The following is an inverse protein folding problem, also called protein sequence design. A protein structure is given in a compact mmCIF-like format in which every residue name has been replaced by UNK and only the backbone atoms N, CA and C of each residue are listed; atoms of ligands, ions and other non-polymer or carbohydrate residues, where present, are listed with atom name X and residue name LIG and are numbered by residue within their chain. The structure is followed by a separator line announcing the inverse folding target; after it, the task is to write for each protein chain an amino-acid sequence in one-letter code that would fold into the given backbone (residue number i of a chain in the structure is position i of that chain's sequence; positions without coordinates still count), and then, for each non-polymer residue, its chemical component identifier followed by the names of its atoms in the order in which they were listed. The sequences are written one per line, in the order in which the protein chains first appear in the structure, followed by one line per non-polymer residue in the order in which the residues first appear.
data_IF_103309120710
#
_entry.id   IF_103309120710
#
_cell.length_a   1.000
_cell.length_b   1.000
_cell.length_c   1.000
_cell.angle_alpha   90.00
_cell.angle_beta   90.00
_cell.angle_gamma   90.00
#
_symmetry.space_group_name_H-M   'P 1'
#
loop_
_entity.id
_entity.type
_entity.pdbx_description
1 polymer ?
#
# COMPACT_ATOMS: atom_id res chain seq x y z
N UNK A 1 1.27 15.79 -47.81
CA UNK A 1 2.88 16.26 -47.22
C UNK A 1 2.69 16.07 -46.02
N UNK A 2 3.80 14.60 -45.57
CA UNK A 2 4.25 14.13 -44.05
C UNK A 2 5.23 14.88 -43.84
N UNK A 3 5.27 15.32 -42.61
CA UNK A 3 7.06 16.09 -41.89
C UNK A 3 7.03 16.09 -40.86
N UNK A 4 8.73 15.20 -40.73
CA UNK A 4 9.04 14.60 -39.59
C UNK A 4 9.02 15.60 -38.40
N UNK A 5 8.45 14.66 -37.59
CA UNK A 5 8.40 15.44 -36.19
C UNK A 5 9.58 15.81 -35.27
N UNK A 6 10.45 15.66 -35.75
CA UNK A 6 11.96 15.38 -34.99
C UNK A 6 13.03 16.86 -35.36
N UNK A 7 12.81 17.10 -37.15
CA UNK A 7 13.60 18.23 -37.44
C UNK A 7 12.57 19.26 -38.19
N UNK A 8 11.25 18.89 -38.58
CA UNK A 8 10.24 19.57 -39.25
C UNK A 8 10.12 19.74 -40.62
N UNK A 9 10.97 18.62 -41.61
CA UNK A 9 11.12 18.72 -42.59
C UNK A 9 10.43 18.11 -43.65
N UNK A 10 9.90 18.29 -44.80
CA UNK A 10 9.11 17.43 -45.40
C UNK A 10 9.72 16.56 -45.87
N UNK A 11 8.78 15.07 -45.36
CA UNK A 11 9.38 13.65 -46.07
C UNK A 11 8.93 13.58 -47.25
N UNK A 12 9.68 12.58 -48.61
CA UNK A 12 8.97 12.39 -49.55
C UNK A 12 8.93 10.85 -49.12
N UNK A 13 7.53 9.92 -49.75
CA UNK A 13 6.77 8.77 -49.73
C UNK A 13 8.20 8.33 -50.51
N UNK A 14 8.69 7.04 -50.35
CA UNK A 14 9.79 6.23 -50.64
C UNK A 14 11.60 7.08 -50.69
N UNK A 15 11.60 7.51 -50.00
CA UNK A 15 13.57 8.03 -49.20
C UNK A 15 13.20 7.92 -47.79
N UNK A 16 14.34 7.07 -47.26
CA UNK A 16 14.52 6.98 -46.17
C UNK A 16 15.42 8.87 -45.73
N UNK A 17 14.45 8.95 -44.76
CA UNK A 17 14.93 10.78 -44.06
C UNK A 17 16.04 10.64 -42.54
N UNK A 18 17.02 10.95 -43.30
CA UNK A 18 18.42 11.39 -42.13
C UNK A 18 18.30 12.80 -41.40
N UNK A 19 18.17 12.78 -40.05
CA UNK A 19 18.30 13.93 -39.75
C UNK A 19 19.62 14.60 -39.47
N UNK A 20 20.29 15.04 -40.78
CA UNK A 20 21.44 15.34 -40.50
C UNK A 20 21.64 16.52 -39.05
N UNK A 21 22.38 16.38 -38.21
CA UNK A 21 22.42 17.09 -36.79
C UNK A 21 23.41 16.52 -35.87
N UNK A 22 24.13 15.68 -35.88
CA UNK A 22 25.12 14.85 -34.86
C UNK A 22 25.78 15.50 -34.56
N UNK A 23 26.71 15.12 -33.27
CA UNK A 23 27.77 14.67 -33.38
C UNK A 23 28.19 14.57 -31.47
N UNK A 24 28.13 13.65 -30.93
CA UNK A 24 29.28 12.68 -30.44
C UNK A 24 30.55 13.32 -30.80
N UNK A 25 31.66 14.17 -29.63
CA UNK A 25 32.95 13.74 -29.78
C UNK A 25 33.53 14.30 -28.02
N UNK A 26 33.44 13.34 -27.28
CA UNK A 26 34.74 13.67 -26.47
C UNK A 26 35.92 12.66 -27.25
N UNK A 27 36.81 13.48 -28.43
CA UNK A 27 38.03 13.70 -27.88
C UNK A 27 39.01 14.10 -29.57
N UNK A 28 39.98 15.12 -28.09
CA UNK A 28 40.41 15.97 -29.12
C UNK A 28 40.40 17.88 -30.00
N UNK A 29 40.98 18.79 -28.75
CA UNK A 29 41.54 19.84 -29.35
C UNK A 29 42.34 19.76 -30.64
N UNK A 30 42.69 21.51 -31.10
CA UNK A 30 42.83 22.50 -30.47
C UNK A 30 42.57 23.76 -31.75
N UNK A 31 42.22 24.90 -31.25
CA UNK A 31 42.85 26.12 -32.47
C UNK A 31 41.54 27.11 -32.35
N UNK A 32 41.89 28.27 -32.04
CA UNK A 32 41.73 29.83 -32.17
C UNK A 32 40.43 30.10 -33.42
N UNK A 33 39.66 31.46 -32.32
CA UNK A 33 39.61 32.68 -33.40
C UNK A 33 38.25 32.61 -33.78
N UNK A 34 37.16 33.60 -34.02
CA UNK A 34 36.81 34.66 -33.59
C UNK A 34 35.68 35.46 -34.02
N UNK A 35 35.29 36.38 -33.52
CA UNK A 35 33.64 37.16 -34.27
C UNK A 35 32.46 37.01 -34.12
N UNK A 36 31.28 37.18 -33.40
CA UNK A 36 30.57 38.63 -33.13
C UNK A 36 29.63 38.63 -34.66
N UNK A 37 28.26 39.01 -34.25
CA UNK A 37 27.63 40.14 -34.77
C UNK A 37 25.79 39.89 -35.01
N UNK A 38 25.31 40.19 -34.38
CA UNK A 38 24.12 41.71 -34.62
C UNK A 38 23.14 41.25 -35.79
N UNK A 39 21.33 41.53 -35.86
CA UNK A 39 20.67 42.30 -35.20
C UNK A 39 19.15 42.27 -35.45
N UNK A 40 18.52 42.53 -34.81
CA UNK A 40 17.15 43.50 -35.04
C UNK A 40 16.28 43.46 -35.96
N UNK A 41 14.75 43.17 -35.91
CA UNK A 41 13.84 43.83 -35.16
C UNK A 41 12.41 44.04 -35.80
N UNK A 42 11.15 43.46 -34.73
CA UNK A 42 10.21 44.72 -34.39
C UNK A 42 9.01 44.93 -34.83
N UNK A 43 7.38 44.84 -34.27
CA UNK A 43 6.88 45.23 -34.91
C UNK A 43 5.62 44.42 -33.51
N UNK A 44 4.87 45.29 -32.77
CA UNK A 44 4.04 45.64 -31.86
C UNK A 44 2.39 45.48 -32.28
N UNK A 45 1.15 45.04 -31.69
CA UNK A 45 0.28 45.78 -31.64
C UNK A 45 -0.39 45.07 -30.57
N UNK A 46 -0.73 44.99 -29.13
CA UNK A 46 -1.88 44.80 -27.91
C UNK A 46 -3.16 45.60 -28.22
N UNK A 47 -4.69 45.45 -27.92
CA UNK A 47 -4.65 44.86 -26.61
C UNK A 47 -6.31 44.23 -26.51
N UNK A 48 -6.31 43.28 -25.85
CA UNK A 48 -7.76 43.18 -24.93
C UNK A 48 -7.61 42.11 -23.83
N UNK A 49 -7.83 43.08 -22.43
CA UNK A 49 -8.14 42.48 -21.09
C UNK A 49 -9.55 42.03 -20.94
N UNK A 50 -9.64 41.19 -20.07
CA UNK A 50 -11.23 41.31 -19.38
C UNK A 50 -10.69 40.14 -18.62
N UNK A 51 -10.48 40.86 -17.03
CA UNK A 51 -10.43 40.44 -15.86
C UNK A 51 -12.02 39.57 -15.23
N UNK A 52 -11.70 38.04 -15.04
CA UNK A 52 -12.84 37.51 -14.35
C UNK A 52 -12.48 36.83 -13.40
N UNK A 53 -12.64 37.47 -12.59
CA UNK A 53 -13.16 36.54 -10.86
C UNK A 53 -12.93 35.34 -10.73
N UNK A 54 -11.69 35.52 -9.47
CA UNK A 54 -11.21 34.63 -8.38
C UNK A 54 -12.37 34.43 -7.90
N UNK A 55 -12.86 32.92 -8.64
CA UNK A 55 -13.93 32.12 -7.47
C UNK A 55 -12.87 31.36 -6.71
N UNK A 56 -13.04 31.39 -5.42
CA UNK A 56 -12.86 31.16 -4.60
C UNK A 56 -13.64 29.53 -4.14
N UNK A 57 -13.60 28.70 -4.90
CA UNK A 57 -14.29 27.41 -4.70
C UNK A 57 -13.90 26.98 -3.35
N UNK A 58 -14.61 26.88 -1.76
CA UNK A 58 -14.47 26.30 -0.95
C UNK A 58 -13.45 25.24 -1.26
N UNK A 59 -12.21 25.63 0.07
CA UNK A 59 -11.23 24.87 0.09
C UNK A 59 -11.42 23.63 0.67
N UNK A 60 -11.73 22.60 0.22
CA UNK A 60 -11.74 21.22 0.28
C UNK A 60 -10.26 20.81 -0.09
N UNK A 61 -9.09 21.35 1.17
CA UNK A 61 -7.98 21.51 0.72
C UNK A 61 -7.37 20.26 0.57
N UNK A 62 -8.04 19.29 -0.30
CA UNK A 62 -6.85 17.45 -0.28
C UNK A 62 -5.85 17.43 -0.09
N UNK A 63 -4.66 17.26 1.37
CA UNK A 63 -3.55 17.67 1.69
C UNK A 63 -2.45 16.48 0.28
N UNK A 64 -1.75 16.96 0.44
CA UNK A 64 -0.82 16.63 -0.20
C UNK A 64 -0.68 15.49 -0.94
N UNK A 65 -0.08 14.78 0.20
CA UNK A 65 -0.38 13.37 0.56
C UNK A 65 -1.36 12.68 -0.48
N UNK A 66 -2.82 12.96 -0.49
CA UNK A 66 -3.91 12.47 -1.23
C UNK A 66 -4.22 12.62 -2.54
N UNK A 67 -3.23 13.45 -3.21
CA UNK A 67 -2.68 13.94 -4.71
C UNK A 67 -2.06 13.34 -5.09
N UNK A 68 -1.11 12.49 -4.31
CA UNK A 68 -0.06 11.38 -4.96
C UNK A 68 -0.16 9.89 -5.16
N UNK A 69 -2.11 9.67 -4.54
CA UNK A 69 -2.35 8.69 -4.93
C UNK A 69 -3.35 8.18 -5.97
N UNK A 70 -2.23 7.33 -7.07
CA UNK A 70 -2.75 7.04 -8.20
C UNK A 70 -3.50 5.33 -8.14
N UNK A 71 -4.48 5.80 -7.91
CA UNK A 71 -5.75 4.76 -7.92
C UNK A 71 -5.45 3.51 -8.93
N UNK A 72 -4.74 3.41 -9.73
CA UNK A 72 -4.48 2.53 -10.37
C UNK A 72 -3.16 1.42 -9.91
N UNK A 73 -2.26 2.13 -9.08
CA UNK A 73 -1.91 1.56 -8.49
C UNK A 73 -2.16 0.66 -6.92
N UNK A 74 -3.58 1.26 -6.54
CA UNK A 74 -4.49 0.07 -5.13
C UNK A 74 -5.06 -0.51 -5.95
N UNK A 75 -5.53 -0.65 -7.38
CA UNK A 75 -6.19 -1.53 -7.38
C UNK A 75 -5.11 -2.48 -8.48
N UNK A 76 -3.95 -2.36 -8.80
CA UNK A 76 -3.23 -3.41 -9.08
C UNK A 76 -2.79 -4.24 -7.77
N UNK A 77 -2.27 -3.56 -6.63
CA UNK A 77 -1.96 -4.00 -5.50
C UNK A 77 -3.15 -4.85 -4.96
N UNK A 78 -4.31 -4.28 -5.23
CA UNK A 78 -5.74 -5.73 -4.51
C UNK A 78 -5.80 -6.64 -5.48
N UNK A 79 -5.27 -6.61 -6.89
CA UNK A 79 -5.13 -7.36 -7.22
C UNK A 79 -4.14 -8.43 -8.22
N UNK A 80 -2.91 -7.54 -7.53
CA UNK A 80 -1.83 -8.80 -7.18
C UNK A 80 -0.52 -8.06 -6.03
N UNK A 81 -1.24 -8.86 -4.88
CA UNK A 81 -0.25 -8.28 -4.28
C UNK A 81 1.44 -8.83 -4.05
N UNK A 82 1.77 -9.19 -5.06
CA UNK A 82 3.47 -9.88 -4.89
C UNK A 82 3.71 -8.46 -5.73
N UNK A 83 3.11 -7.53 -6.22
CA UNK A 83 3.30 -6.55 -6.99
C UNK A 83 3.75 -5.37 -6.28
N UNK A 84 3.57 -5.77 -4.76
CA UNK A 84 4.24 -4.72 -4.08
C UNK A 84 5.81 -4.83 -3.53
N UNK A 85 6.03 -5.75 -4.22
CA UNK A 85 7.75 -6.09 -3.96
C UNK A 85 8.89 -5.00 -4.35
N UNK A 86 7.95 -4.64 -5.45
CA UNK A 86 9.07 -3.08 -6.42
C UNK A 86 8.61 -1.62 -5.11
N UNK A 87 7.89 -1.61 -4.81
CA UNK A 87 8.02 -0.25 -4.12
C UNK A 87 8.79 -0.17 -3.23
N UNK A 88 9.12 1.23 -2.77
CA UNK A 88 10.12 2.33 -2.43
C UNK A 88 9.73 2.36 -1.43
N UNK A 89 10.70 3.29 -0.58
CA UNK A 89 10.22 3.84 0.29
C UNK A 89 9.89 5.30 0.20
N UNK A 90 9.83 5.60 -0.57
CA UNK A 90 8.59 6.67 -1.18
C UNK A 90 7.07 6.70 -1.18
N UNK A 91 6.60 5.08 -1.40
CA UNK A 91 5.53 4.66 -1.62
C UNK A 91 4.82 4.02 -0.46
N UNK A 92 5.15 4.68 0.60
CA UNK A 92 4.66 4.17 2.46
C UNK A 92 3.00 4.40 2.40
N UNK A 93 2.57 5.38 1.69
CA UNK A 93 1.12 5.66 2.15
C UNK A 93 0.44 4.52 1.27
N UNK A 94 0.76 3.62 0.44
CA UNK A 94 0.11 2.76 0.15
C UNK A 94 0.04 1.55 1.14
N UNK A 95 1.42 1.36 1.61
CA UNK A 95 1.26 0.41 3.19
C UNK A 95 0.57 0.77 4.62
N UNK A 96 0.49 2.07 4.31
CA UNK A 96 -0.52 2.88 5.79
C UNK A 96 -1.96 2.93 5.14
N UNK A 97 -2.60 2.47 4.12
CA UNK A 97 -3.67 2.56 3.72
C UNK A 97 -4.00 0.74 3.74
N UNK A 98 -3.24 0.18 3.27
CA UNK A 98 -3.14 -1.15 3.41
C UNK A 98 -3.48 -1.85 5.12
N UNK A 99 -2.37 -1.52 6.09
CA UNK A 99 -2.63 -1.84 7.27
C UNK A 99 -3.84 -1.23 7.98
N UNK A 100 -4.24 -0.09 7.46
CA UNK A 100 -5.77 0.74 7.82
C UNK A 100 -6.98 -0.07 7.46
N UNK A 101 -6.88 -0.53 6.66
CA UNK A 101 -7.79 -1.05 5.74
C UNK A 101 -8.11 -2.62 6.31
N UNK A 102 -6.86 -2.93 6.90
CA UNK A 102 -6.62 -4.05 7.13
C UNK A 102 -7.99 -4.07 8.63
N UNK A 103 -7.10 -3.45 9.76
CA UNK A 103 -7.24 -2.88 10.96
C UNK A 103 -8.78 -2.68 10.99
N UNK A 104 -9.32 -1.73 10.04
CA UNK A 104 -10.68 -1.43 10.25
C UNK A 104 -11.82 -2.42 9.22
N UNK A 105 -11.04 -3.56 8.76
CA UNK A 105 -12.22 -4.23 8.38
C UNK A 105 -11.93 -5.34 9.50
N UNK A 106 -11.19 -5.83 9.94
CA UNK A 106 -11.23 -6.49 11.53
C UNK A 106 -11.82 -6.01 12.20
N UNK A 107 -11.61 -4.55 12.85
CA UNK A 107 -12.69 -4.17 14.03
C UNK A 107 -13.55 -4.04 13.77
N UNK A 108 -14.28 -3.85 12.61
CA UNK A 108 -15.58 -3.91 12.29
C UNK A 108 -16.24 -5.20 12.32
N UNK A 109 -15.28 -6.33 11.78
CA UNK A 109 -15.75 -7.53 12.31
C UNK A 109 -16.20 -8.33 13.30
N UNK A 110 -14.83 -8.00 14.43
CA UNK A 110 -14.66 -8.18 15.72
C UNK A 110 -15.86 -7.78 16.50
N UNK A 111 -16.50 -6.04 16.22
CA UNK A 111 -17.01 -5.45 17.13
C UNK A 111 -18.58 -5.90 17.25
N UNK A 112 -18.85 -6.45 15.05
CA UNK A 112 -19.99 -7.09 15.08
C UNK A 112 -20.17 -9.01 16.01
N UNK A 113 -19.12 -9.25 16.14
CA UNK A 113 -18.97 -10.52 16.76
C UNK A 113 -18.88 -10.92 18.03
N UNK A 114 -18.40 -9.75 18.93
CA UNK A 114 -18.61 -9.38 20.52
C UNK A 114 -19.77 -8.62 20.80
N UNK A 115 -20.35 -8.22 19.75
CA UNK A 115 -22.08 -7.59 19.90
C UNK A 115 -22.72 -8.94 19.87
N UNK A 116 -22.71 -9.79 18.75
CA UNK A 116 -23.11 -11.16 18.73
C UNK A 116 -23.23 -11.95 20.08
N UNK A 117 -22.23 -12.43 20.81
CA UNK A 117 -21.71 -12.93 21.71
C UNK A 117 -22.45 -12.31 22.98
N UNK A 118 -21.98 -11.19 23.28
CA UNK A 118 -22.19 -10.36 24.45
C UNK A 118 -23.48 -10.12 24.45
N UNK A 119 -24.84 -9.95 23.40
CA UNK A 119 -26.08 -10.18 23.24
C UNK A 119 -26.60 -11.56 23.51
N UNK A 120 -25.60 -12.52 23.12
CA UNK A 120 -26.24 -14.22 23.84
C UNK A 120 -25.83 -14.41 24.98
N UNK A 121 -24.39 -14.20 25.59
CA UNK A 121 -24.08 -14.08 27.17
C UNK A 121 -25.62 -13.24 27.75
N UNK A 122 -25.95 -11.95 27.59
CA UNK A 122 -26.41 -11.02 28.68
C UNK A 122 -28.03 -11.64 28.28
N UNK A 123 -28.61 -12.16 27.46
CA UNK A 123 -30.14 -12.53 26.88
C UNK A 123 -30.42 -13.68 27.84
N UNK A 124 -29.56 -14.32 29.09
CA UNK A 124 -29.52 -15.11 30.18
C UNK A 124 -29.99 -14.05 31.22
N UNK A 125 -29.95 -12.95 31.39
CA UNK A 125 -30.11 -12.05 32.02
C UNK A 125 -31.01 -11.03 31.60
N UNK A 126 -31.09 -11.12 30.62
CA UNK A 126 -32.02 -9.85 30.49
C UNK A 126 -33.56 -10.28 30.37
N UNK A 127 -33.95 -11.45 30.95
CA UNK A 127 -35.46 -11.32 30.69
C UNK A 127 -36.41 -10.26 31.75
N UNK A 128 -35.31 -9.36 32.16
CA UNK A 128 -35.90 -8.34 33.30
C UNK A 128 -35.32 -6.78 32.65
N UNK A 129 -34.94 -6.70 31.76
CA UNK A 129 -34.13 -5.49 31.10
C UNK A 129 -34.39 -5.19 29.69
N UNK A 130 -35.48 -4.76 29.45
CA UNK A 130 -35.91 -3.98 27.55
C UNK A 130 -34.65 -3.56 27.42
N UNK A 131 -33.55 -2.88 27.74
CA UNK A 131 -32.83 -2.40 26.86
C UNK A 131 -31.50 -3.03 26.28
N UNK A 132 -31.50 -2.58 24.97
CA UNK A 132 -30.65 -3.35 23.75
C UNK A 132 -29.26 -3.30 24.62
N UNK A 133 -28.30 -3.98 24.93
CA UNK A 133 -27.50 -4.43 24.83
C UNK A 133 -26.05 -4.42 24.13
N UNK A 134 -25.33 -3.35 23.68
CA UNK A 134 -24.82 -3.16 23.08
C UNK A 134 -23.32 -2.47 23.47
N UNK A 135 -21.99 -3.49 23.19
CA UNK A 135 -21.13 -3.34 23.20
C UNK A 135 -20.47 -1.83 23.73
N UNK A 136 -19.79 -1.31 24.30
CA UNK A 136 -19.33 -0.20 24.40
C UNK A 136 -17.94 0.22 22.84
N UNK A 137 -18.27 1.39 22.82
CA UNK A 137 -17.00 2.19 21.31
C UNK A 137 -15.41 1.46 21.79
N UNK A 138 -15.37 1.32 23.08
CA UNK A 138 -14.06 1.06 23.75
C UNK A 138 -13.31 -0.13 23.28
N UNK A 139 -14.57 -0.62 22.84
CA UNK A 139 -14.12 -2.26 22.46
C UNK A 139 -13.74 -2.51 21.00
N UNK A 140 -13.86 -1.72 20.05
CA UNK A 140 -13.81 -1.48 18.42
C UNK A 140 -12.60 -0.75 18.61
N UNK A 141 -12.17 0.34 19.16
CA UNK A 141 -10.99 1.27 19.51
C UNK A 141 -9.97 -0.34 20.01
N UNK A 142 -10.28 -1.05 21.21
CA UNK A 142 -9.22 -1.88 21.53
C UNK A 142 -8.80 -3.06 20.44
N UNK A 143 -9.89 -3.35 19.62
CA UNK A 143 -9.90 -4.46 18.54
C UNK A 143 -8.81 -4.22 17.22
N UNK A 144 -9.13 -2.42 16.80
CA UNK A 144 -8.44 -1.60 16.36
C UNK A 144 -7.08 -1.77 16.35
N UNK A 145 -6.71 -1.12 17.34
CA UNK A 145 -5.28 -0.87 17.73
C UNK A 145 -4.97 -2.34 18.64
N UNK A 146 -5.28 -3.32 18.61
CA UNK A 146 -4.43 -4.81 18.76
C UNK A 146 -4.33 -5.57 17.72
N UNK A 147 -5.38 -5.27 16.44
CA UNK A 147 -4.69 -5.48 14.89
C UNK A 147 -3.87 -4.65 14.77
N UNK A 148 -3.38 -3.75 14.90
CA UNK A 148 -1.63 -2.91 14.24
C UNK A 148 -0.87 -3.46 15.14
N UNK A 149 -1.52 -3.80 16.19
CA UNK A 149 -0.08 -4.74 17.17
C UNK A 149 0.55 -5.86 16.49
N UNK A 150 -0.90 -6.67 16.26
CA UNK A 150 -0.61 -8.33 16.01
C UNK A 150 0.14 -8.01 14.63
N UNK A 151 -0.24 -6.90 13.24
CA UNK A 151 0.19 -7.02 12.44
C UNK A 151 2.08 -6.20 12.78
N UNK A 152 2.28 -5.11 12.97
CA UNK A 152 3.34 -4.93 13.58
C UNK A 152 4.52 -5.97 14.00
N UNK A 153 3.66 -6.78 15.11
CA UNK A 153 4.30 -8.31 15.63
C UNK A 153 4.82 -9.37 14.31
N UNK A 154 3.97 -9.57 13.44
CA UNK A 154 4.08 -10.68 12.31
C UNK A 154 5.26 -10.18 11.53
N UNK A 155 5.22 -8.47 11.19
CA UNK A 155 6.08 -8.02 10.52
C UNK A 155 8.00 -8.19 11.44
N UNK A 156 7.57 -8.02 12.57
CA UNK A 156 8.83 -7.99 13.07
C UNK A 156 9.44 -9.11 13.00
N UNK A 157 8.47 -10.48 13.58
CA UNK A 157 8.87 -11.93 13.73
C UNK A 157 9.37 -12.07 12.10
N UNK A 158 8.65 -11.86 10.84
CA UNK A 158 9.64 -12.32 9.40
C UNK A 158 10.66 -11.67 9.26
N UNK A 159 10.77 -10.11 9.82
CA UNK A 159 11.99 -9.64 9.65
C UNK A 159 13.19 -10.20 10.24
N UNK A 160 13.01 -10.13 11.86
CA UNK A 160 14.05 -10.90 12.47
C UNK A 160 14.84 -12.09 11.52
N UNK A 161 13.80 -13.49 11.89
CA UNK A 161 14.59 -14.29 11.37
C UNK A 161 15.04 -13.94 9.90
N UNK A 162 14.12 -13.01 8.87
CA UNK A 162 15.04 -12.84 7.52
C UNK A 162 16.17 -12.49 7.97
N UNK A 163 16.71 -12.20 8.62
CA UNK A 163 17.91 -11.52 9.12
C UNK A 163 19.01 -12.67 9.56
N UNK A 164 18.29 -13.39 10.30
CA UNK A 164 19.12 -14.83 10.62
C UNK A 164 19.30 -15.61 9.95
N UNK A 165 18.54 -15.76 9.10
CA UNK A 165 18.12 -17.19 7.91
C UNK A 165 18.28 -16.37 6.60
N UNK A 166 18.49 -15.20 6.27
CA UNK A 166 18.17 -14.81 4.84
C UNK A 166 19.73 -14.77 4.41
N UNK A 167 20.00 -15.11 2.96
CA UNK A 167 20.95 -14.96 2.17
C UNK A 167 21.68 -13.39 1.93
N UNK A 168 20.12 -12.52 2.13
CA UNK A 168 20.57 -11.50 2.04
C UNK A 168 19.84 -10.45 2.63
N UNK A 169 20.65 -9.27 3.51
CA UNK A 169 19.91 -8.87 4.94
C UNK A 169 18.91 -7.68 3.73
N UNK A 170 18.01 -7.73 4.40
CA UNK A 170 16.61 -7.09 4.21
C UNK A 170 16.74 -5.89 4.82
N UNK A 171 16.59 -4.43 4.51
CA UNK A 171 16.45 -3.41 4.60
C UNK A 171 14.78 -3.20 5.55
N UNK A 172 14.87 -2.82 6.90
CA UNK A 172 13.71 -3.09 7.80
C UNK A 172 12.74 -2.07 7.64
N UNK A 173 12.88 -0.93 6.85
CA UNK A 173 12.03 0.56 6.62
C UNK A 173 11.40 -0.52 5.31
N UNK A 174 12.14 -0.43 4.25
CA UNK A 174 11.70 -1.03 2.55
C UNK A 174 10.80 -2.85 3.22
N UNK A 175 11.11 -3.23 3.77
CA UNK A 175 10.16 -5.00 4.30
C UNK A 175 9.13 -4.34 5.08
N UNK A 176 9.40 -3.65 5.60
CA UNK A 176 7.77 -2.84 6.70
C UNK A 176 7.02 -2.33 5.63
N UNK A 177 7.05 -1.45 4.43
CA UNK A 177 6.26 -1.03 3.20
C UNK A 177 5.67 -2.18 2.72
N UNK A 178 6.56 -2.91 2.38
CA UNK A 178 6.08 -3.78 1.31
C UNK A 178 5.43 -5.07 1.69
N UNK A 179 5.67 -5.40 2.77
CA UNK A 179 5.03 -6.53 3.52
C UNK A 179 3.38 -6.02 4.19
N UNK A 180 3.15 -4.76 4.59
CA UNK A 180 2.03 -4.25 4.88
C UNK A 180 1.53 -3.80 3.92
N UNK A 181 1.93 -3.69 2.71
CA UNK A 181 0.74 -3.27 1.11
C UNK A 181 0.69 -4.25 0.87
N UNK A 182 1.53 -5.41 0.80
CA UNK A 182 0.48 -7.16 0.49
C UNK A 182 -0.39 -6.96 1.20
N UNK A 183 -0.72 -6.66 2.66
CA UNK A 183 -2.11 -6.91 3.34
C UNK A 183 -2.82 -6.32 2.62
N UNK A 184 -2.93 -5.42 1.33
CA UNK A 184 -4.33 -4.44 1.53
C UNK A 184 -5.67 -5.36 0.85
N UNK A 185 -5.23 -6.77 -0.32
CA UNK A 185 -6.74 -7.63 -0.39
C UNK A 185 -7.43 -7.95 0.80
N UNK A 186 -6.32 -8.49 2.05
CA UNK A 186 -7.03 -9.39 3.10
C UNK A 186 -7.98 -8.41 4.05
N UNK A 187 -7.55 -6.79 4.12
CA UNK A 187 -8.90 -5.75 4.69
C UNK A 187 -9.85 -6.44 3.47
N UNK A 188 -9.91 -6.26 2.26
CA UNK A 188 -11.29 -7.14 1.58
C UNK A 188 -12.08 -8.02 2.12
N UNK A 189 -11.48 -8.96 2.40
CA UNK A 189 -11.87 -10.23 3.19
C UNK A 189 -12.41 -10.03 4.81
N UNK A 190 -11.39 -9.30 5.45
CA UNK A 190 -12.68 -8.88 6.67
C UNK A 190 -13.83 -7.78 6.92
N UNK A 191 -13.82 -7.20 5.83
CA UNK A 191 -15.02 -6.22 5.17
C UNK A 191 -15.66 -7.43 4.84
N UNK A 192 -15.63 -8.44 3.93
CA UNK A 192 -16.52 -9.55 3.38
C UNK A 192 -17.00 -10.38 4.38
N UNK A 193 -16.64 -10.24 5.62
CA UNK A 193 -16.75 -11.14 6.90
C UNK A 193 -17.50 -10.57 7.76
N UNK A 194 -17.15 -9.31 7.88
CA UNK A 194 -18.74 -7.87 8.78
C UNK A 194 -19.77 -8.13 7.57
N UNK A 195 -19.66 -8.19 6.60
CA UNK A 195 -20.92 -7.80 5.97
C UNK A 195 -21.67 -9.22 5.72
N UNK A 196 -21.28 -10.29 6.09
CA UNK A 196 -21.64 -11.62 6.32
C UNK A 196 -22.32 -11.52 7.66
N UNK A 197 -21.71 -11.14 8.90
CA UNK A 197 -21.99 -10.98 10.05
C UNK A 197 -22.96 -10.17 10.64
N UNK A 198 -23.25 -8.93 9.94
CA UNK A 198 -24.85 -8.55 9.58
C UNK A 198 -25.45 -8.70 9.28
N UNK A 199 -25.29 -10.12 7.97
CA UNK A 199 -26.64 -10.58 7.50
C UNK A 199 -26.93 -11.89 8.29
N UNK A 200 -26.43 -12.07 9.66
CA UNK A 200 -26.80 -12.86 9.80
C UNK A 200 -26.21 -14.64 10.24
N UNK A 201 -25.21 -14.54 9.06
CA UNK A 201 -24.35 -15.81 8.72
C UNK A 201 -22.65 -16.03 10.02
N UNK A 202 -23.20 -15.84 11.13
CA UNK A 202 -21.88 -15.60 12.04
C UNK A 202 -20.72 -16.87 11.64
N UNK A 203 -21.21 -17.99 11.60
CA UNK A 203 -20.05 -18.96 11.35
C UNK A 203 -19.76 -18.87 10.31
N UNK A 204 -20.18 -18.77 9.12
CA UNK A 204 -19.47 -18.15 7.53
C UNK A 204 -18.96 -17.27 7.90
N UNK A 205 -19.29 -16.03 8.57
CA UNK A 205 -18.20 -14.95 8.67
C UNK A 205 -16.62 -14.94 9.60
N UNK A 206 -17.34 -16.07 11.10
CA UNK A 206 -16.04 -16.52 10.99
C UNK A 206 -15.21 -17.43 10.12
N UNK A 207 -15.17 -18.12 9.55
CA UNK A 207 -14.77 -19.10 8.94
C UNK A 207 -13.96 -18.32 7.78
N UNK A 208 -14.81 -16.96 7.01
CA UNK A 208 -14.09 -16.14 6.27
C UNK A 208 -12.99 -15.71 6.71
N UNK A 209 -12.97 -15.28 7.98
CA UNK A 209 -12.31 -14.20 8.65
C UNK A 209 -11.10 -14.95 9.31
N UNK A 210 -10.93 -16.31 9.47
CA UNK A 210 -9.97 -17.41 9.88
C UNK A 210 -9.75 -17.64 8.94
N UNK A 211 -9.91 -17.95 7.21
CA UNK A 211 -9.35 -18.53 6.12
C UNK A 211 -8.54 -16.90 5.38
N UNK A 212 -8.91 -16.24 5.61
CA UNK A 212 -8.28 -14.04 5.57
C UNK A 212 -6.86 -14.16 6.17
N UNK A 213 -7.28 -14.66 7.62
CA UNK A 213 -5.80 -14.42 8.39
C UNK A 213 -5.27 -15.53 8.11
N UNK A 214 -5.50 -16.68 7.50
CA UNK A 214 -4.08 -17.65 6.92
C UNK A 214 -4.04 -17.73 6.45
N UNK A 215 -4.07 -16.94 4.66
CA UNK A 215 -4.24 -16.56 3.87
C UNK A 215 -3.11 -15.25 3.75
N UNK A 216 -3.65 -14.73 4.44
CA UNK A 216 -2.00 -12.93 4.99
C UNK A 216 -0.78 -13.96 5.16
N UNK A 217 -1.29 -14.60 6.80
CA UNK A 217 0.11 -15.17 7.21
C UNK A 217 1.26 -15.77 6.36
N UNK A 218 0.47 -16.36 5.45
CA UNK A 218 1.36 -17.80 4.63
C UNK A 218 1.99 -16.99 3.62
N UNK A 219 0.67 -16.33 2.84
CA UNK A 219 1.52 -14.63 1.75
C UNK A 219 2.59 -13.92 2.12
N UNK A 220 2.30 -13.69 3.38
CA UNK A 220 3.56 -12.57 4.05
C UNK A 220 4.85 -13.29 4.15
N UNK A 221 4.88 -14.72 4.94
CA UNK A 221 6.08 -15.45 5.27
C UNK A 221 6.33 -16.09 3.88
N UNK A 222 5.91 -16.28 2.70
CA UNK A 222 5.80 -17.08 1.63
C UNK A 222 7.57 -15.80 0.92
N UNK A 223 6.36 -14.47 0.97
CA UNK A 223 6.95 -13.35 -0.13
C UNK A 223 8.33 -13.25 0.37
N UNK A 224 7.87 -12.87 2.13
CA UNK A 224 9.49 -12.85 2.41
C UNK A 224 10.69 -13.22 2.48
N UNK A 225 10.14 -15.06 2.56
CA UNK A 225 11.58 -16.01 2.33
C UNK A 225 11.89 -15.94 0.93
N UNK A 226 11.15 -15.20 -0.21
CA UNK A 226 11.56 -15.05 -1.17
C UNK A 226 12.53 -13.49 -1.60
N UNK A 227 11.89 -12.86 -0.70
CA UNK A 227 12.67 -11.04 -0.84
C UNK A 227 13.74 -11.36 0.12
N UNK A 228 14.07 -12.59 1.19
CA UNK A 228 15.54 -12.80 2.02
C UNK A 228 16.37 -14.15 1.08
N UNK A 229 16.09 -14.23 -0.11
CA UNK A 229 16.53 -15.17 -0.51
C UNK A 229 16.86 -16.73 -0.14
N UNK A 230 16.25 -17.25 0.67
CA UNK A 230 16.48 -17.78 1.96
C UNK A 230 16.67 -19.35 1.02
N UNK A 231 17.67 -20.06 1.27
CA UNK A 231 18.26 -21.17 0.74
C UNK A 231 17.76 -22.16 0.50
N UNK A 232 16.86 -23.19 -0.53
CA UNK A 232 16.31 -24.28 -0.38
C UNK A 232 16.22 -24.84 1.25
N UNK A 233 17.32 -25.86 1.82
CA UNK A 233 17.22 -26.34 3.06
C UNK A 233 16.88 -25.69 4.13
N UNK A 234 17.00 -24.26 4.10
CA UNK A 234 16.58 -23.20 5.17
C UNK A 234 15.25 -23.01 5.21
N UNK A 235 14.07 -23.53 3.98
CA UNK A 235 12.86 -22.77 3.81
C UNK A 235 12.17 -23.25 4.81
N UNK A 236 11.93 -24.72 4.68
CA UNK A 236 11.12 -25.16 6.19
C UNK A 236 11.24 -24.47 7.57
N UNK A 237 12.88 -24.31 8.16
CA UNK A 237 12.86 -23.77 9.24
C UNK A 237 12.87 -22.44 9.24
N UNK A 238 12.77 -21.84 8.39
CA UNK A 238 12.89 -19.96 8.16
C UNK A 238 11.29 -20.01 8.18
N UNK A 239 10.38 -20.59 7.88
CA UNK A 239 8.79 -20.53 7.99
C UNK A 239 8.20 -21.41 9.51
N UNK A 240 8.74 -22.30 9.95
CA UNK A 240 8.38 -22.52 11.59
C UNK A 240 8.91 -21.63 12.32
N UNK A 241 10.03 -21.35 12.38
CA UNK A 241 10.96 -20.09 12.91
C UNK A 241 10.22 -18.73 12.91
N UNK A 242 9.56 -18.25 11.85
CA UNK A 242 8.61 -17.34 11.69
C UNK A 242 7.51 -16.98 12.33
N UNK A 243 6.96 -18.45 12.19
CA UNK A 243 5.69 -18.77 12.79
C UNK A 243 5.49 -18.80 14.04
N UNK A 244 6.76 -19.64 14.78
CA UNK A 244 6.59 -19.79 15.86
C UNK A 244 7.27 -18.62 16.75
N UNK A 245 7.65 -17.35 16.35
CA UNK A 245 8.39 -16.25 16.91
C UNK A 245 6.95 -15.25 16.76
N UNK A 246 6.03 -15.69 15.61
CA UNK A 246 4.93 -14.51 15.67
C UNK A 246 4.32 -15.44 16.73
N UNK A 247 3.77 -15.94 16.90
CA UNK A 247 2.78 -16.82 18.04
C UNK A 247 3.26 -16.18 19.49
N UNK A 248 4.92 -16.57 19.57
CA UNK A 248 5.52 -16.33 21.16
C UNK A 248 5.15 -14.57 21.15
N UNK A 249 5.31 -13.79 20.58
CA UNK A 249 5.40 -12.83 20.69
C UNK A 249 3.83 -12.00 20.53
N UNK A 250 3.10 -12.52 20.07
CA UNK A 250 1.75 -12.65 19.94
C UNK A 250 0.76 -12.78 21.69
N UNK A 251 1.71 -13.97 22.12
CA UNK A 251 1.01 -14.35 22.93
C UNK A 251 1.91 -13.15 24.70
N UNK A 252 2.63 -12.55 23.80
CA UNK A 252 3.60 -11.70 24.90
C UNK A 252 2.72 -10.56 25.14
N UNK A 253 2.57 -9.91 23.72
CA UNK A 253 1.23 -8.95 23.77
C UNK A 253 0.29 -9.17 24.14
N UNK A 254 -0.41 -10.30 24.12
CA UNK A 254 -1.98 -10.74 25.07
C UNK A 254 -2.00 -10.20 26.17
N UNK A 255 -0.32 -11.28 26.76
CA UNK A 255 -0.29 -11.16 28.25
C UNK A 255 -0.11 -9.58 28.93
N UNK A 256 0.51 -8.35 28.28
CA UNK A 256 0.92 -7.63 28.35
C UNK A 256 -0.82 -6.65 28.06
N UNK A 257 -1.19 -6.51 27.24
CA UNK A 257 -2.06 -5.73 26.95
C UNK A 257 -3.82 -6.13 27.43
N UNK A 258 -4.15 -7.24 27.57
CA UNK A 258 -5.36 -7.59 28.22
C UNK A 258 -5.16 -8.45 29.33
N UNK A 259 -3.92 -8.74 29.86
CA UNK A 259 -4.07 -9.68 31.12
C UNK A 259 -3.08 -8.78 31.88
#
# INVERSE_FOLDING_TARGET
MSVCTRCGKPINEHEFHQCSGENTAKQASPTADEFVQQVSAAAESDPFTTPQANHKTSGNTVPDWAKTIDKKNILQLLKNPASARSLTVSDWIYAVIAVLAFALGFALFGYTLFGSIFASLMSSVSFLSSRSVTPPFSIFLQLFVYQLIVLAVLFISIWLISRWKGSKPLDFKTTLIQLAAMQMPFGLGYLLAFLLALLSFGSLAVAVAAFTWFVSVIVATTESMEQAEVIRPNRFPFITASMGMYFFLTYLVFKIVIL
#
